data_IF_134729898726
#
_entry.id   IF_134729898726
#
_cell.length_a   1.000
_cell.length_b   1.000
_cell.length_c   1.000
_cell.angle_alpha   90.00
_cell.angle_beta   90.00
_cell.angle_gamma   90.00
#
_symmetry.space_group_name_H-M   'P 1'
#
loop_
_entity.id
_entity.type
_entity.pdbx_description
1 polymer ?
#
# COMPACT_ATOMS: atom_id res chain seq x y z
N UNK A 1 -20.85 -44.28 21.66
CA UNK A 1 -19.42 -44.14 21.38
C UNK A 1 -19.89 -42.66 20.44
N UNK A 2 -19.60 -41.63 21.43
CA UNK A 2 -20.02 -40.08 20.83
C UNK A 2 -18.73 -39.85 20.52
N UNK A 3 -18.58 -39.14 18.96
CA UNK A 3 -17.50 -38.76 18.69
C UNK A 3 -17.62 -37.33 18.81
N UNK A 4 -17.00 -36.62 19.55
CA UNK A 4 -17.11 -35.54 19.70
C UNK A 4 -16.66 -34.43 18.47
N UNK A 5 -16.84 -33.90 17.78
CA UNK A 5 -16.62 -32.75 16.78
C UNK A 5 -15.66 -31.84 17.86
N UNK A 6 -14.19 -31.81 17.62
CA UNK A 6 -13.82 -30.62 18.41
C UNK A 6 -13.69 -29.43 17.07
N UNK A 7 -14.30 -28.34 17.12
CA UNK A 7 -14.63 -27.45 16.88
C UNK A 7 -13.72 -26.35 17.63
N UNK A 8 -12.44 -26.70 17.88
CA UNK A 8 -11.50 -25.41 18.39
C UNK A 8 -9.92 -25.97 17.68
N UNK A 9 -10.21 -25.23 16.66
CA UNK A 9 -8.89 -24.67 15.51
C UNK A 9 -8.64 -23.72 15.34
N UNK A 10 -8.33 -22.99 16.11
CA UNK A 10 -8.04 -21.42 16.08
C UNK A 10 -6.90 -21.87 15.31
N UNK A 11 -7.34 -21.47 13.76
CA UNK A 11 -5.54 -21.44 12.81
C UNK A 11 -5.01 -20.86 13.13
N UNK A 12 -3.71 -21.30 13.19
CA UNK A 12 -2.27 -21.35 13.13
C UNK A 12 -1.89 -19.76 12.55
N UNK A 13 -2.50 -19.14 11.83
CA UNK A 13 -2.66 -18.02 10.99
C UNK A 13 -1.81 -16.88 11.73
N UNK A 14 -0.69 -16.31 11.08
CA UNK A 14 0.14 -15.18 11.97
C UNK A 14 -0.14 -14.04 10.78
N UNK A 15 -0.59 -12.87 10.96
CA UNK A 15 -0.82 -11.72 10.63
C UNK A 15 0.67 -10.87 10.42
N UNK A 16 0.34 -10.74 9.23
CA UNK A 16 2.13 -10.16 8.34
C UNK A 16 1.64 -8.47 7.89
N UNK A 17 2.16 -7.38 8.65
CA UNK A 17 2.07 -6.31 7.88
C UNK A 17 2.85 -5.57 7.49
N UNK A 18 3.18 -5.17 6.24
CA UNK A 18 4.10 -5.00 5.59
C UNK A 18 3.88 -3.12 5.01
N UNK A 19 4.87 -2.72 5.02
CA UNK A 19 5.24 -1.30 4.06
C UNK A 19 5.94 -1.57 2.63
N UNK A 20 5.22 -0.87 1.69
CA UNK A 20 4.97 -1.04 0.58
C UNK A 20 5.39 0.30 0.09
N UNK A 21 6.18 0.40 -1.03
CA UNK A 21 7.08 1.58 -1.54
C UNK A 21 6.72 1.12 -2.97
N UNK A 22 6.31 2.49 -3.91
CA UNK A 22 6.69 2.18 -5.38
C UNK A 22 6.05 3.42 -5.88
N UNK A 23 6.47 3.25 -7.33
CA UNK A 23 6.29 4.64 -8.59
C UNK A 23 5.48 3.65 -9.48
N UNK A 24 4.02 4.61 -8.98
CA UNK A 24 2.83 4.41 -9.74
C UNK A 24 2.63 4.62 -11.11
N UNK A 25 4.10 5.02 -11.87
CA UNK A 25 4.38 5.67 -13.30
C UNK A 25 3.14 4.17 -14.32
N UNK A 26 3.89 3.52 -14.40
CA UNK A 26 3.95 1.98 -15.15
C UNK A 26 2.29 1.50 -14.92
N UNK A 27 2.31 1.62 -13.39
CA UNK A 27 0.52 0.84 -13.11
C UNK A 27 -0.50 1.33 -12.78
N UNK A 28 -1.50 0.33 -13.35
CA UNK A 28 -3.01 0.97 -13.85
C UNK A 28 -3.43 0.80 -12.02
N UNK A 29 -3.04 2.23 -11.26
CA UNK A 29 -3.06 1.92 -9.89
C UNK A 29 -2.76 0.74 -8.98
N UNK A 30 -3.12 1.21 -7.22
CA UNK A 30 -2.96 -0.04 -6.73
C UNK A 30 -3.88 -1.70 -6.79
N UNK A 31 -4.90 -1.38 -6.96
CA UNK A 31 -6.18 -2.75 -6.59
C UNK A 31 -5.78 -3.34 -7.50
N UNK A 32 -5.94 -4.63 -7.35
CA UNK A 32 -5.95 -6.10 -9.00
C UNK A 32 -7.39 -5.52 -9.67
N UNK A 33 -7.54 -5.89 -10.91
CA UNK A 33 -7.62 -5.83 -11.97
C UNK A 33 -7.26 -6.37 -13.13
N UNK A 34 -8.52 -7.30 -14.02
CA UNK A 34 -8.47 -8.29 -14.67
C UNK A 34 -7.01 -7.73 -15.69
N UNK A 35 -6.69 -6.96 -16.14
CA UNK A 35 -5.06 -6.17 -16.58
C UNK A 35 -4.36 -7.36 -16.35
N UNK A 36 -3.90 -7.27 -15.25
CA UNK A 36 -2.79 -7.63 -13.95
C UNK A 36 -1.97 -6.93 -13.83
N UNK A 37 -1.94 -5.65 -14.45
CA UNK A 37 -1.16 -4.22 -14.56
C UNK A 37 -1.14 -3.58 -13.18
N UNK A 38 -1.34 -4.00 -12.12
CA UNK A 38 -1.56 -3.14 -11.15
C UNK A 38 -0.38 -4.01 -9.78
N UNK A 39 0.16 -2.68 -8.89
CA UNK A 39 0.66 -2.73 -7.95
C UNK A 39 0.34 -4.06 -6.71
N UNK A 40 -0.56 -4.44 -6.63
CA UNK A 40 -1.04 -5.64 -5.77
C UNK A 40 -1.42 -7.14 -6.58
N UNK A 41 -1.54 -6.89 -8.44
CA UNK A 41 -1.25 -8.45 -8.56
C UNK A 41 0.45 -8.64 -8.74
N UNK A 42 1.17 -7.37 -8.54
CA UNK A 42 2.96 -7.76 -8.88
C UNK A 42 3.12 -8.13 -7.30
N UNK A 43 2.52 -7.90 -6.26
CA UNK A 43 2.83 -8.03 -5.04
C UNK A 43 2.44 -9.26 -4.64
N UNK A 44 1.31 -9.93 -5.05
CA UNK A 44 0.67 -11.24 -4.17
C UNK A 44 1.55 -11.93 -5.77
N UNK A 45 1.58 -11.89 -6.45
CA UNK A 45 2.60 -12.84 -7.49
C UNK A 45 3.93 -13.14 -6.91
N UNK A 46 4.72 -11.99 -6.43
CA UNK A 46 5.89 -11.69 -5.39
C UNK A 46 5.79 -13.00 -4.40
N UNK A 47 4.66 -12.74 -3.83
CA UNK A 47 4.34 -13.13 -2.65
C UNK A 47 4.29 -14.77 -2.54
N UNK A 48 3.05 -14.86 -3.65
CA UNK A 48 2.71 -16.36 -4.16
C UNK A 48 4.11 -17.30 -4.85
N UNK A 49 5.62 -16.52 -5.20
CA UNK A 49 6.79 -17.26 -5.85
C UNK A 49 7.25 -17.32 -4.38
N UNK A 50 7.71 -16.35 -3.44
CA UNK A 50 8.03 -16.77 -2.01
C UNK A 50 7.96 -17.50 -1.15
N UNK A 51 6.11 -17.67 -1.24
CA UNK A 51 5.69 -18.42 -0.32
C UNK A 51 5.34 -19.91 -0.57
N UNK A 52 5.64 -20.07 -1.46
CA UNK A 52 4.67 -21.30 -2.62
C UNK A 52 3.98 -21.73 -2.49
N UNK A 53 2.86 -20.56 -1.78
CA UNK A 53 1.22 -20.87 -2.18
C UNK A 53 0.70 -19.29 -2.28
N UNK A 54 -0.31 -18.97 -2.69
CA UNK A 54 -1.39 -17.92 -3.02
C UNK A 54 -1.14 -16.87 -1.90
N UNK A 55 -1.63 -15.93 -2.02
CA UNK A 55 -1.61 -14.90 -0.63
C UNK A 55 -1.76 -13.68 -1.62
N UNK A 56 -3.61 -13.48 -0.59
CA UNK A 56 -4.43 -12.24 -0.89
C UNK A 56 -3.87 -11.26 0.02
N UNK A 57 -3.77 -9.84 -0.24
CA UNK A 57 -3.61 -8.78 0.14
C UNK A 57 -4.81 -7.99 0.95
N UNK A 58 -4.50 -7.58 1.85
CA UNK A 58 -5.22 -6.39 1.75
C UNK A 58 -4.60 -4.75 2.54
N UNK A 59 -5.03 -3.60 1.81
CA UNK A 59 -4.40 -2.55 1.71
C UNK A 59 -5.21 -1.50 2.60
N UNK A 60 -4.18 -0.38 2.96
CA UNK A 60 -4.48 0.65 3.80
C UNK A 60 -5.57 1.85 3.17
N UNK A 61 -4.78 1.89 1.70
CA UNK A 61 -5.79 2.48 0.96
C UNK A 61 -5.26 2.49 -0.71
N UNK A 62 -6.32 2.59 -1.58
CA UNK A 62 -6.02 2.52 -2.88
C UNK A 62 -5.40 3.74 -3.55
N UNK A 63 -4.92 3.82 -4.19
CA UNK A 63 -4.31 5.05 -5.08
C UNK A 63 -4.39 4.47 -6.76
N UNK A 64 -4.72 5.25 -7.23
CA UNK A 64 -5.22 5.78 -8.80
C UNK A 64 -4.17 4.82 -9.45
N UNK A 65 -4.35 5.09 -11.14
CA UNK A 65 -3.04 4.87 -12.00
C UNK A 65 -2.11 6.39 -11.63
N UNK A 66 -1.17 6.04 -12.02
CA UNK A 66 -0.30 6.41 -11.92
C UNK A 66 0.73 7.13 -10.40
N UNK A 67 -0.40 7.02 -9.50
CA UNK A 67 0.18 7.50 -8.32
C UNK A 67 1.13 6.92 -7.58
N UNK A 68 1.97 7.68 -6.78
CA UNK A 68 2.98 6.75 -6.26
C UNK A 68 2.68 6.55 -4.70
N UNK A 69 3.26 5.61 -4.17
CA UNK A 69 3.51 5.69 -2.58
C UNK A 69 5.03 5.52 -2.24
N UNK A 70 5.16 6.37 -1.00
CA UNK A 70 6.30 6.27 -0.16
C UNK A 70 6.21 4.89 0.85
N UNK A 71 4.73 4.56 1.20
CA UNK A 71 4.67 4.02 2.37
C UNK A 71 3.19 3.38 2.60
N UNK A 72 3.08 2.39 1.67
CA UNK A 72 1.42 2.14 1.25
C UNK A 72 1.22 0.44 2.75
N UNK A 73 0.77 0.43 3.59
CA UNK A 73 1.03 -0.80 4.68
C UNK A 73 -0.31 -1.46 3.71
N UNK A 74 0.34 -2.58 3.89
CA UNK A 74 -0.56 -3.97 3.41
C UNK A 74 -0.79 -5.17 4.59
N UNK A 75 -1.43 -5.89 4.52
CA UNK A 75 -1.26 -7.17 5.60
C UNK A 75 -2.26 -8.45 5.09
N UNK A 76 -1.65 -9.26 5.00
CA UNK A 76 -1.93 -10.48 5.16
C UNK A 76 -2.10 -11.64 6.03
N UNK A 77 -2.40 -13.20 5.58
CA UNK A 77 -2.31 -13.97 6.87
C UNK A 77 -1.58 -15.20 6.02
N UNK A 78 -1.05 -15.96 6.94
CA UNK A 78 -0.04 -17.04 6.50
C UNK A 78 0.23 -18.20 7.71
N UNK A 79 0.10 -19.38 7.37
CA UNK A 79 0.64 -20.71 8.26
C UNK A 79 2.30 -20.60 8.48
N UNK A 80 2.91 -20.06 7.59
CA UNK A 80 4.17 -20.07 7.49
C UNK A 80 5.00 -19.65 8.33
N UNK A 81 5.67 -20.01 9.15
CA UNK A 81 6.69 -19.00 10.08
C UNK A 81 7.92 -18.99 9.66
N UNK A 82 8.01 -17.84 8.92
CA UNK A 82 9.46 -16.91 8.46
C UNK A 82 9.46 -15.83 9.42
N UNK A 83 10.61 -15.75 9.92
CA UNK A 83 11.33 -14.49 10.42
C UNK A 83 10.89 -13.15 9.40
N UNK A 84 10.17 -12.16 9.71
CA UNK A 84 9.79 -10.56 8.99
C UNK A 84 11.06 -10.25 8.09
N UNK A 85 11.91 -10.10 8.20
CA UNK A 85 13.24 -10.08 7.47
C UNK A 85 13.29 -10.99 6.14
N UNK A 86 12.97 -12.28 5.95
CA UNK A 86 12.65 -13.70 5.09
C UNK A 86 11.76 -12.60 4.47
N UNK A 87 10.47 -12.21 4.71
CA UNK A 87 9.24 -11.91 4.10
C UNK A 87 9.94 -10.52 3.36
N UNK A 88 11.00 -9.73 3.85
CA UNK A 88 10.92 -8.48 2.44
C UNK A 88 11.93 -8.76 1.75
N UNK A 89 13.19 -9.75 2.19
CA UNK A 89 14.15 -10.02 1.42
C UNK A 89 13.56 -11.00 -0.25
N UNK A 90 12.51 -12.09 0.83
CA UNK A 90 12.15 -13.16 -0.34
C UNK A 90 11.31 -12.44 -1.16
N UNK A 91 9.70 -11.73 -1.04
CA UNK A 91 9.03 -10.85 -1.95
C UNK A 91 9.65 -9.41 -2.74
N UNK A 92 10.71 -9.23 -2.46
CA UNK A 92 11.72 -7.86 -2.90
C UNK A 92 12.76 -9.18 -4.28
N UNK A 93 12.99 -10.40 -4.23
CA UNK A 93 13.90 -10.99 -5.14
C UNK A 93 12.55 -11.31 -6.44
N UNK A 94 11.08 -10.88 -6.08
CA UNK A 94 10.21 -11.43 -7.30
C UNK A 94 9.71 -10.39 -7.97
N UNK A 95 10.12 -9.10 -6.67
CA UNK A 95 9.07 -7.71 -7.71
C UNK A 95 10.06 -6.83 -8.63
N UNK A 96 9.47 -6.29 -9.12
CA UNK A 96 10.12 -5.22 -10.58
C UNK A 96 10.40 -4.21 -9.45
N UNK A 97 11.88 -3.15 -10.31
CA UNK A 97 12.41 -2.22 -9.33
C UNK A 97 11.66 -1.42 -8.73
N UNK A 98 10.42 -1.23 -9.94
CA UNK A 98 9.46 -0.12 -9.14
C UNK A 98 8.75 -0.06 -7.75
N UNK A 99 8.42 -1.68 -7.30
CA UNK A 99 7.86 -1.77 -6.11
C UNK A 99 9.19 -2.48 -5.10
N UNK A 100 8.83 -2.13 -3.74
CA UNK A 100 9.81 -2.76 -2.72
C UNK A 100 8.70 -2.37 -1.50
N UNK A 101 9.18 -3.99 -1.03
CA UNK A 101 8.83 -4.35 0.68
C UNK A 101 9.89 -3.83 1.12
N UNK A 102 9.51 -2.45 2.08
CA UNK A 102 10.79 -1.67 3.32
C UNK A 102 10.56 -2.39 4.61
N UNK A 103 9.31 -2.88 4.72
CA UNK A 103 9.64 -3.60 6.33
C UNK A 103 8.39 -4.46 6.56
N UNK A 104 8.19 -5.46 7.37
CA UNK A 104 7.96 -6.58 7.53
C UNK A 104 7.60 -7.18 9.22
N UNK A 105 6.47 -7.01 9.65
CA UNK A 105 6.37 -6.91 11.18
C UNK A 105 4.93 -8.32 11.32
N UNK A 106 5.53 -9.49 11.55
CA UNK A 106 4.71 -10.29 12.83
C UNK A 106 3.76 -10.08 13.59
N UNK A 107 2.41 -10.12 13.49
CA UNK A 107 1.74 -9.30 14.61
C UNK A 107 1.38 -10.61 15.54
N UNK A 108 1.07 -10.02 16.78
CA UNK A 108 0.43 -10.79 17.51
C UNK A 108 -0.60 -11.69 17.59
N UNK A 109 -1.26 -12.81 17.94
CA UNK A 109 -2.66 -13.21 18.04
C UNK A 109 -3.50 -12.38 18.78
N UNK A 110 -4.54 -11.54 18.49
CA UNK A 110 -5.58 -11.04 18.56
C UNK A 110 -7.02 -11.28 18.78
N UNK A 111 -7.86 -11.18 19.40
CA UNK A 111 -9.19 -11.81 18.99
C UNK A 111 -9.82 -11.10 18.02
N UNK A 112 -10.28 -11.53 17.21
CA UNK A 112 -10.63 -10.69 15.68
C UNK A 112 -11.25 -9.47 15.92
N UNK A 113 -12.14 -9.08 16.85
CA UNK A 113 -12.33 -7.70 17.32
C UNK A 113 -11.32 -6.43 17.15
N UNK A 114 -10.10 -7.09 17.62
CA UNK A 114 -8.66 -6.48 17.89
C UNK A 114 -7.76 -6.44 17.02
N UNK A 115 -8.24 -7.34 15.95
CA UNK A 115 -6.73 -7.83 14.99
C UNK A 115 -6.70 -6.47 14.05
N UNK A 116 -5.47 -6.41 13.94
CA UNK A 116 -5.03 -5.62 12.99
C UNK A 116 -5.54 -5.70 11.56
N UNK A 117 -5.92 -4.72 10.89
CA UNK A 117 -6.46 -4.67 9.43
C UNK A 117 -5.82 -3.45 8.85
N UNK A 118 -5.26 -3.21 8.16
CA UNK A 118 -4.90 -2.61 7.40
C UNK A 118 -5.49 -1.18 6.84
N UNK A 119 -6.94 -1.57 6.37
CA UNK A 119 -7.87 -0.52 6.01
C UNK A 119 -8.43 0.18 7.36
N UNK A 120 -9.16 -0.98 8.22
CA UNK A 120 -9.84 0.03 9.29
C UNK A 120 -9.01 0.09 10.80
N UNK A 121 -7.68 -0.32 11.09
CA UNK A 121 -6.51 0.41 12.08
C UNK A 121 -6.18 1.40 11.33
N UNK A 122 -6.13 1.77 10.34
CA UNK A 122 -5.76 3.10 9.52
C UNK A 122 -5.87 4.61 10.46
N UNK A 123 -4.91 5.01 10.83
CA UNK A 123 -5.66 6.32 12.14
C UNK A 123 -5.68 7.69 10.96
N UNK A 124 -4.41 7.35 9.95
CA UNK A 124 -4.60 9.04 9.17
C UNK A 124 -3.60 8.70 7.72
N UNK A 125 -4.33 8.74 6.47
CA UNK A 125 -3.64 8.57 5.16
C UNK A 125 -3.09 10.55 4.92
N UNK A 126 -1.86 10.18 4.34
CA UNK A 126 -1.59 11.46 4.10
C UNK A 126 -0.86 11.84 2.35
N UNK A 127 -1.15 12.46 1.56
CA UNK A 127 -1.02 12.85 0.04
C UNK A 127 -0.56 14.08 0.13
N UNK A 128 0.63 13.84 -0.70
CA UNK A 128 1.45 14.99 -1.10
C UNK A 128 1.29 15.40 -2.83
N UNK A 129 0.47 16.38 -3.01
CA UNK A 129 0.64 16.73 -4.28
C UNK A 129 1.56 17.93 -4.85
N UNK A 130 2.84 17.03 -5.66
CA UNK A 130 4.08 17.59 -5.61
C UNK A 130 4.04 18.60 -6.60
N UNK A 131 4.50 20.29 -6.63
CA UNK A 131 4.23 20.91 -8.39
C UNK A 131 5.31 21.29 -7.94
N UNK A 132 6.19 21.08 -9.77
CA UNK A 132 7.30 21.87 -9.85
C UNK A 132 7.14 23.33 -10.72
N UNK A 133 7.35 24.08 -9.66
CA UNK A 133 7.14 25.64 -10.29
C UNK A 133 8.41 26.05 -10.87
N UNK A 134 8.79 26.08 -12.01
CA UNK A 134 10.00 26.45 -13.28
C UNK A 134 9.48 26.96 -14.75
N UNK A 135 9.79 27.69 -14.86
CA UNK A 135 9.77 28.21 -16.54
C UNK A 135 10.15 27.15 -17.71
N UNK A 136 11.39 26.31 -17.33
CA UNK A 136 11.80 24.33 -17.96
C UNK A 136 11.10 23.65 -17.39
N UNK A 137 10.68 22.71 -17.88
CA UNK A 137 10.48 21.65 -17.20
C UNK A 137 11.86 20.35 -17.10
N UNK A 138 11.83 19.56 -15.53
CA UNK A 138 12.93 18.67 -14.98
C UNK A 138 12.13 17.38 -15.91
N UNK A 139 13.56 16.71 -15.93
CA UNK A 139 13.69 15.63 -16.64
C UNK A 139 13.88 14.19 -15.71
N UNK A 140 14.13 14.19 -14.55
CA UNK A 140 14.14 13.83 -13.55
C UNK A 140 12.75 13.95 -12.37
N UNK A 141 11.85 14.79 -12.87
CA UNK A 141 10.74 14.80 -12.05
C UNK A 141 9.34 14.49 -13.11
N UNK A 142 9.81 14.29 -14.25
CA UNK A 142 8.91 13.85 -15.02
C UNK A 142 8.46 12.56 -14.41
N UNK A 143 6.92 12.70 -14.31
CA UNK A 143 6.03 11.63 -13.88
C UNK A 143 6.26 11.57 -12.51
N UNK A 144 6.69 12.21 -11.47
CA UNK A 144 6.66 12.48 -10.36
C UNK A 144 6.08 13.50 -9.38
N UNK A 145 6.15 14.73 -10.43
CA UNK A 145 5.59 15.94 -9.92
C UNK A 145 4.76 16.75 -11.28
N UNK A 146 4.14 17.37 -10.84
CA UNK A 146 3.32 18.02 -12.15
C UNK A 146 4.18 19.43 -12.12
N UNK A 147 4.37 19.58 -13.48
CA UNK A 147 5.13 20.87 -14.24
C UNK A 147 4.30 21.99 -13.90
N UNK A 148 4.51 23.21 -13.41
CA UNK A 148 3.58 24.68 -13.59
C UNK A 148 5.00 25.54 -13.88
N UNK A 149 4.92 25.90 -15.61
CA UNK A 149 5.53 27.12 -16.06
C UNK A 149 5.33 28.47 -15.78
N UNK A 150 3.90 28.89 -15.53
CA UNK A 150 3.34 29.94 -14.98
C UNK A 150 4.41 30.41 -13.17
N UNK A 151 4.85 31.58 -12.66
CA UNK A 151 4.35 31.60 -11.76
C UNK A 151 3.69 31.36 -10.80
N UNK A 152 3.76 30.83 -9.24
CA UNK A 152 2.54 30.47 -8.94
C UNK A 152 2.98 31.22 -7.60
N UNK A 153 1.86 32.16 -7.00
CA UNK A 153 1.66 33.00 -5.63
C UNK A 153 1.24 31.68 -4.44
N UNK A 154 2.57 31.24 -3.60
CA UNK A 154 2.22 30.10 -2.60
C UNK A 154 1.67 30.87 -1.54
N UNK A 155 1.70 32.30 -1.15
CA UNK A 155 0.71 32.64 -0.17
C UNK A 155 -0.63 32.40 -0.40
N UNK A 156 -1.10 32.91 -1.72
CA UNK A 156 -2.65 33.02 -2.37
C UNK A 156 -3.08 31.68 -2.36
N UNK A 157 -1.76 30.58 -2.65
CA UNK A 157 -2.51 29.06 -2.56
C UNK A 157 -2.56 28.43 -1.03
N UNK A 158 -1.82 29.19 -0.03
CA UNK A 158 -1.54 28.67 1.39
C UNK A 158 -3.44 29.24 2.00
N UNK A 159 -3.36 30.66 1.47
CA UNK A 159 -4.76 31.51 1.75
C UNK A 159 -6.14 30.51 1.56
N UNK A 160 -5.97 29.98 0.34
CA UNK A 160 -7.33 29.15 -0.52
C UNK A 160 -7.13 28.33 0.28
N UNK A 161 -6.53 27.26 0.68
CA UNK A 161 -6.17 26.24 1.23
C UNK A 161 -6.63 26.06 2.28
N UNK A 162 -7.00 27.00 3.13
CA UNK A 162 -7.63 27.48 4.63
C UNK A 162 -9.07 27.22 4.09
N UNK A 163 -9.52 26.72 3.30
CA UNK A 163 -11.17 26.79 2.67
C UNK A 163 -11.41 25.17 2.62
N UNK A 164 -10.24 24.47 2.52
CA UNK A 164 -10.09 22.37 2.53
C UNK A 164 -10.32 22.10 4.04
N UNK A 165 -9.46 22.91 4.67
CA UNK A 165 -9.60 22.37 6.04
C UNK A 165 -10.75 22.32 6.84
N UNK A 166 -10.76 21.26 7.61
CA UNK A 166 -12.28 20.72 8.27
C UNK A 166 -13.42 19.71 7.65
N UNK A 167 -13.95 19.38 8.10
CA UNK A 167 -15.18 18.20 7.55
C UNK A 167 -16.36 19.35 6.20
N UNK A 168 -15.58 18.44 4.83
CA UNK A 168 -16.56 19.05 3.91
C UNK A 168 -16.75 17.93 3.46
N UNK A 169 -18.45 18.56 2.29
CA UNK A 169 -18.47 17.07 1.59
C UNK A 169 -18.01 17.76 0.02
N UNK A 170 -17.31 16.51 -0.78
CA UNK A 170 -17.18 17.11 -1.71
C UNK A 170 -17.59 16.23 -2.83
N UNK A 171 -19.14 15.93 -2.38
CA UNK A 171 -19.49 14.90 -3.75
C UNK A 171 -20.60 16.08 -4.48
N UNK A 172 -20.40 16.43 -5.75
CA UNK A 172 -20.43 16.95 -6.94
C UNK A 172 -21.60 16.23 -8.15
#
# INVERSE_FOLDING_TARGET
>A
MHCALRWDEASDLTRIAMGVQYVGTAWNGYQKQPSRDTVQDKLEIALEKFACTPIATACAGRTDAGVHAIEQVVHFDTELDRPPQSWVRGTNAFLPDSIVVRWAHALAPAPEREQFHARFSARSRTYHYVLYNHPNPSALLAGRAGWVFRPLDVERMREASRHLIGTHDFSS
#
